data_IF_100420544651
#
_entry.id   IF_100420544651
#
_cell.length_a   1.000
_cell.length_b   1.000
_cell.length_c   1.000
_cell.angle_alpha   90.00
_cell.angle_beta   90.00
_cell.angle_gamma   90.00
#
_symmetry.space_group_name_H-M   'P 1'
#
loop_
_entity.id
_entity.type
_entity.pdbx_description
1 polymer ?
#
# COMPACT_ATOMS: atom_id res chain seq x y z
N UNK A 1 23.19 1.56 -2.31
CA UNK A 1 23.06 1.82 -1.07
C UNK A 1 23.13 -0.04 -0.43
N UNK A 2 21.81 -0.06 -1.03
CA UNK A 2 21.38 -1.52 -0.16
C UNK A 2 22.82 -2.43 0.08
N UNK A 3 23.06 -2.32 -1.30
CA UNK A 3 24.28 -3.94 -1.16
C UNK A 3 25.90 -3.49 -0.98
N UNK A 4 25.95 -2.24 0.24
CA UNK A 4 27.27 -1.79 1.18
C UNK A 4 26.75 -2.21 2.35
N UNK A 5 25.11 -3.14 2.82
CA UNK A 5 25.00 -3.62 3.61
C UNK A 5 24.92 -4.95 3.88
N UNK A 6 25.21 -5.80 4.83
CA UNK A 6 25.11 -6.99 4.99
C UNK A 6 23.70 -7.66 5.27
N UNK A 7 23.32 -8.50 4.65
CA UNK A 7 21.57 -8.84 4.66
C UNK A 7 21.13 -9.26 6.09
N UNK A 8 20.16 -8.87 7.00
CA UNK A 8 19.58 -8.91 7.83
C UNK A 8 19.39 -10.30 8.43
N UNK A 9 19.10 -11.48 7.71
CA UNK A 9 19.58 -12.62 7.68
C UNK A 9 19.86 -13.36 6.17
N UNK A 10 20.05 -15.14 6.77
CA UNK A 10 20.29 -16.09 5.76
C UNK A 10 19.40 -16.09 4.92
N UNK A 11 18.91 -16.58 3.92
CA UNK A 11 18.08 -16.51 2.80
C UNK A 11 16.77 -17.60 3.24
N UNK A 12 15.69 -17.36 3.56
CA UNK A 12 15.02 -18.36 4.31
C UNK A 12 15.11 -18.55 5.39
N UNK A 13 15.59 -17.87 6.59
CA UNK A 13 15.64 -18.01 7.96
C UNK A 13 15.06 -17.09 8.46
N UNK A 14 14.13 -16.06 8.35
CA UNK A 14 13.14 -15.23 8.84
C UNK A 14 12.72 -14.61 7.69
N UNK A 15 11.61 -13.41 8.01
CA UNK A 15 10.72 -12.62 7.33
C UNK A 15 11.23 -11.20 7.85
N UNK A 16 11.41 -10.12 6.84
CA UNK A 16 11.02 -8.65 7.14
C UNK A 16 10.70 -8.18 5.50
N UNK A 17 9.69 -7.48 5.63
CA UNK A 17 8.98 -6.32 4.60
C UNK A 17 10.18 -5.39 4.24
N UNK A 18 10.37 -5.30 2.94
CA UNK A 18 11.81 -4.70 2.22
C UNK A 18 11.08 -3.67 1.24
N UNK A 19 11.23 -2.84 1.13
CA UNK A 19 10.76 -1.54 -0.12
C UNK A 19 12.46 -2.14 -1.25
N UNK A 20 13.25 -2.32 -0.78
CA UNK A 20 14.67 -2.50 -1.30
C UNK A 20 13.79 -4.07 -2.24
N UNK A 21 13.28 -4.85 -1.78
CA UNK A 21 13.00 -6.05 -2.53
C UNK A 21 11.85 -6.03 -3.53
N UNK A 22 11.32 -5.07 -3.36
CA UNK A 22 10.44 -4.80 -4.37
C UNK A 22 11.01 -3.73 -6.03
N UNK A 23 11.72 -2.68 -5.11
CA UNK A 23 12.78 -2.77 -5.95
C UNK A 23 13.70 -3.23 -7.08
N UNK A 24 14.16 -4.20 -6.33
CA UNK A 24 15.10 -4.88 -7.16
C UNK A 24 13.89 -6.28 -8.24
N UNK A 25 13.00 -6.42 -7.87
CA UNK A 25 11.64 -7.00 -8.37
C UNK A 25 11.35 -6.14 -9.50
N UNK A 26 10.79 -5.29 -9.24
CA UNK A 26 10.79 -4.24 -10.75
C UNK A 26 12.11 -4.10 -11.56
N UNK A 27 13.28 -3.96 -11.08
CA UNK A 27 13.80 -4.34 -12.11
C UNK A 27 14.41 -5.67 -12.99
N UNK A 28 13.79 -6.90 -12.34
CA UNK A 28 14.29 -8.06 -12.23
C UNK A 28 13.14 -8.03 -13.36
N UNK A 29 11.77 -7.71 -13.40
CA UNK A 29 10.40 -7.69 -14.63
C UNK A 29 11.09 -6.49 -15.82
N UNK A 30 11.71 -5.67 -15.59
CA UNK A 30 12.19 -4.94 -16.43
C UNK A 30 13.07 -5.99 -17.59
N UNK A 31 13.98 -6.18 -16.60
CA UNK A 31 15.09 -6.97 -17.63
C UNK A 31 14.58 -8.73 -18.00
N UNK A 32 13.68 -9.10 -17.19
CA UNK A 32 13.13 -10.43 -18.52
C UNK A 32 12.19 -10.00 -19.19
N UNK A 33 11.53 -9.17 -19.14
CA UNK A 33 10.65 -8.53 -20.19
C UNK A 33 11.32 -7.83 -21.57
N UNK A 34 12.48 -7.35 -21.30
CA UNK A 34 13.23 -6.11 -21.66
C UNK A 34 13.10 -4.71 -22.44
N UNK A 35 11.47 -4.29 -21.54
CA UNK A 35 10.76 -3.22 -21.88
C UNK A 35 11.05 -2.43 -19.81
N UNK A 36 10.63 -0.99 -20.03
CA UNK A 36 10.52 -0.31 -18.58
C UNK A 36 9.64 -0.68 -18.49
N UNK A 37 9.45 -0.79 -16.61
CA UNK A 37 8.69 -1.42 -15.32
C UNK A 37 6.86 -0.92 -16.04
N UNK A 38 7.00 0.87 -16.45
CA UNK A 38 5.31 1.57 -16.88
C UNK A 38 5.53 0.67 -17.77
N UNK A 39 5.52 0.02 -19.11
CA UNK A 39 5.24 -0.59 -20.07
C UNK A 39 4.69 -2.25 -19.52
N UNK A 40 6.18 -2.57 -18.99
CA UNK A 40 5.50 -3.86 -18.59
C UNK A 40 4.31 -4.14 -17.21
N UNK A 41 4.48 -2.86 -16.04
CA UNK A 41 2.89 -2.67 -15.70
C UNK A 41 1.78 -2.33 -16.90
N UNK A 42 1.71 -1.58 -17.26
CA UNK A 42 0.68 -1.57 -18.59
C UNK A 42 0.20 -2.91 -19.33
N UNK A 43 1.48 -3.33 -20.06
CA UNK A 43 1.30 -4.67 -20.78
C UNK A 43 0.28 -5.87 -20.06
N UNK A 44 1.22 -5.90 -18.63
CA UNK A 44 0.82 -7.18 -18.40
C UNK A 44 -0.74 -7.00 -17.06
N UNK A 45 -0.62 -6.03 -16.53
CA UNK A 45 -1.29 -5.82 -15.32
C UNK A 45 -2.45 -4.49 -15.96
N UNK A 46 -2.23 -3.53 -16.13
CA UNK A 46 -2.98 -2.08 -16.42
C UNK A 46 -4.38 -2.37 -17.81
N UNK A 47 -3.70 -3.15 -18.87
CA UNK A 47 -4.22 -3.13 -20.16
C UNK A 47 -5.05 -4.24 -19.96
N UNK A 48 -4.61 -5.50 -19.38
CA UNK A 48 -5.59 -6.66 -19.29
C UNK A 48 -7.04 -6.78 -18.88
N UNK A 49 -6.85 -5.63 -17.36
CA UNK A 49 -8.11 -5.78 -16.41
C UNK A 49 -8.38 -4.29 -16.40
N UNK A 50 -8.42 -3.63 -17.74
CA UNK A 50 -8.95 -2.17 -17.93
C UNK A 50 -8.59 -0.78 -17.04
N UNK A 51 -7.51 -1.06 -16.60
CA UNK A 51 -7.22 -0.18 -15.44
C UNK A 51 -7.29 1.11 -16.73
N UNK A 52 -7.57 1.95 -16.86
CA UNK A 52 -7.49 3.42 -17.80
C UNK A 52 -6.74 4.22 -17.07
N UNK A 53 -6.62 4.81 -15.53
CA UNK A 53 -6.40 5.83 -15.31
C UNK A 53 -5.26 5.31 -14.62
N UNK A 54 -4.43 4.36 -14.30
CA UNK A 54 -3.31 3.76 -13.77
C UNK A 54 -2.15 3.90 -14.61
N UNK A 55 -0.86 4.26 -13.92
CA UNK A 55 0.22 4.45 -14.52
C UNK A 55 1.61 4.57 -13.85
N UNK A 56 2.42 3.85 -14.08
CA UNK A 56 3.65 4.35 -13.45
C UNK A 56 4.60 5.80 -14.03
N UNK A 57 4.44 6.94 -12.93
CA UNK A 57 4.97 7.97 -13.67
C UNK A 57 6.86 8.21 -14.43
N UNK A 58 7.00 8.61 -15.52
CA UNK A 58 7.96 8.84 -15.88
C UNK A 58 9.21 9.47 -14.64
N UNK A 59 10.19 9.05 -14.59
CA UNK A 59 11.10 9.60 -13.93
C UNK A 59 10.99 10.80 -13.76
N UNK A 60 11.54 11.60 -12.73
CA UNK A 60 11.39 13.08 -12.77
C UNK A 60 10.08 14.17 -12.79
N UNK A 61 8.90 13.20 -13.30
CA UNK A 61 7.39 13.86 -12.90
C UNK A 61 7.55 13.90 -11.72
N UNK A 62 6.41 15.39 -11.72
CA UNK A 62 6.18 15.79 -10.31
C UNK A 62 4.33 15.91 -10.44
N UNK A 63 4.08 15.72 -11.47
CA UNK A 63 2.72 16.30 -12.12
C UNK A 63 1.49 14.78 -11.51
N UNK A 64 0.94 15.14 -10.91
CA UNK A 64 -0.70 14.44 -11.07
C UNK A 64 -1.30 14.43 -11.69
N UNK A 65 -2.28 14.03 -12.70
CA UNK A 65 -3.47 14.24 -14.08
C UNK A 65 -4.60 14.74 -13.27
N UNK A 66 -5.20 15.57 -13.59
CA UNK A 66 -6.69 16.09 -13.30
C UNK A 66 -7.54 15.22 -13.77
N UNK A 67 -8.79 15.05 -12.87
CA UNK A 67 -8.65 15.66 -11.62
C UNK A 67 -8.00 15.25 -10.35
N UNK A 68 -7.35 15.69 -9.60
CA UNK A 68 -6.25 15.03 -8.76
C UNK A 68 -6.62 15.94 -7.20
N UNK A 69 -6.46 15.14 -5.72
CA UNK A 69 -6.46 15.43 -4.63
C UNK A 69 -5.25 16.16 -4.23
N UNK A 70 -4.88 17.49 -3.72
CA UNK A 70 -3.90 17.83 -3.16
C UNK A 70 -3.56 16.45 -1.60
N UNK A 71 -2.12 16.62 -1.82
CA UNK A 71 -1.95 15.42 -0.76
C UNK A 71 -1.01 16.39 0.45
N UNK A 72 -1.25 16.20 1.47
CA UNK A 72 -0.74 16.79 2.90
C UNK A 72 -0.08 15.99 3.93
N UNK A 73 0.46 16.50 4.88
CA UNK A 73 1.57 15.94 5.64
C UNK A 73 1.96 16.71 7.11
N UNK A 74 1.50 16.40 8.42
CA UNK A 74 2.15 17.26 9.31
C UNK A 74 3.96 17.19 9.27
N UNK A 75 4.62 18.18 9.67
CA UNK A 75 5.90 17.90 9.63
C UNK A 75 6.22 17.69 8.04
N UNK A 76 8.26 18.08 7.92
CA UNK A 76 8.80 17.17 6.55
C UNK A 76 8.49 15.56 6.87
N UNK A 77 9.11 15.54 5.66
CA UNK A 77 8.76 13.46 4.95
C UNK A 77 10.05 13.17 5.94
N UNK A 78 11.04 13.70 6.18
CA UNK A 78 12.05 13.23 7.24
C UNK A 78 12.00 13.01 8.76
N UNK A 79 11.06 13.90 8.97
CA UNK A 79 10.56 14.46 10.50
C UNK A 79 9.31 12.84 10.53
N UNK A 80 8.60 12.93 9.18
CA UNK A 80 7.49 11.71 9.62
C UNK A 80 7.86 10.00 9.28
N UNK A 81 8.76 10.42 8.12
CA UNK A 81 9.07 8.54 8.13
C UNK A 81 11.04 8.41 8.98
N UNK A 82 11.42 9.23 9.77
CA UNK A 82 12.54 9.03 10.77
C UNK A 82 11.96 8.73 12.05
N UNK A 83 12.59 9.71 13.10
CA UNK A 83 12.82 9.54 14.40
C UNK A 83 11.64 10.38 14.89
N UNK A 84 11.25 11.46 14.12
CA UNK A 84 9.93 12.73 14.35
C UNK A 84 8.28 12.10 14.74
N UNK A 85 8.43 10.96 14.45
CA UNK A 85 7.49 10.09 14.56
C UNK A 85 6.97 9.22 16.08
N UNK A 86 5.89 9.01 16.86
CA UNK A 86 4.72 10.14 16.57
C UNK A 86 4.86 11.56 17.10
N UNK A 87 4.17 12.32 17.00
CA UNK A 87 3.73 13.68 17.18
C UNK A 87 3.82 13.76 18.73
N UNK A 88 4.65 14.92 18.61
CA UNK A 88 4.43 15.62 20.49
C UNK A 88 3.02 15.95 20.64
N UNK A 89 2.78 16.00 22.15
CA UNK A 89 1.28 16.82 22.57
C UNK A 89 0.84 17.69 22.11
N UNK A 90 2.18 18.89 22.11
CA UNK A 90 2.37 20.32 21.50
C UNK A 90 1.97 20.47 20.12
N UNK A 91 2.19 19.69 19.15
CA UNK A 91 2.10 19.51 17.79
C UNK A 91 0.77 19.27 17.94
N UNK A 92 0.32 18.42 18.60
CA UNK A 92 -1.13 18.19 18.42
C UNK A 92 -1.85 18.90 19.02
N UNK A 93 -2.09 19.67 19.85
CA UNK A 93 -2.57 20.89 20.66
C UNK A 93 -2.62 22.07 19.70
N UNK A 94 -1.34 22.71 18.85
CA UNK A 94 -1.36 23.44 17.98
C UNK A 94 -2.40 22.97 16.30
N UNK A 95 -2.27 21.83 16.48
CA UNK A 95 -3.15 21.18 14.87
C UNK A 95 -4.25 21.24 15.20
N UNK A 96 -5.12 20.85 16.22
CA UNK A 96 -6.44 20.82 16.95
C UNK A 96 -6.42 22.40 17.31
N UNK A 97 -5.93 23.15 17.70
CA UNK A 97 -6.21 24.80 17.38
C UNK A 97 -6.25 25.33 16.34
N UNK A 98 -5.83 24.87 14.94
CA UNK A 98 -5.27 25.24 14.01
C UNK A 98 -4.01 26.56 13.58
N UNK A 99 -3.56 26.15 14.47
CA UNK A 99 -2.26 27.07 14.85
C UNK A 99 -0.98 26.40 13.78
N UNK A 100 -1.07 25.03 14.01
CA UNK A 100 -0.16 24.08 13.13
C UNK A 100 -0.89 23.66 11.76
N UNK A 101 -0.67 24.07 10.96
CA UNK A 101 -1.21 23.38 9.22
C UNK A 101 -0.51 22.37 8.68
N UNK A 102 -0.97 21.51 8.21
CA UNK A 102 -0.41 20.43 7.39
C UNK A 102 0.01 21.20 6.09
N UNK A 103 1.26 20.53 5.51
CA UNK A 103 2.11 21.16 4.46
C UNK A 103 1.61 20.66 3.49
N UNK A 104 1.02 20.94 1.78
CA UNK A 104 0.86 20.35 0.63
C UNK A 104 2.26 19.60 0.03
N UNK A 105 2.41 18.75 0.10
CA UNK A 105 3.03 17.70 -0.70
C UNK A 105 2.72 16.75 -2.01
N UNK A 106 1.62 17.36 -2.84
CA UNK A 106 0.94 17.04 -3.72
C UNK A 106 2.28 17.26 -4.98
N UNK A 107 2.79 18.57 -5.33
CA UNK A 107 4.18 18.60 -6.18
C UNK A 107 5.51 17.39 -6.02
N UNK A 108 5.30 16.72 -4.67
CA UNK A 108 6.62 16.06 -4.44
C UNK A 108 6.61 14.77 -5.58
N UNK A 109 7.76 14.80 -6.17
CA UNK A 109 8.10 13.68 -6.48
C UNK A 109 8.46 12.06 -5.77
N UNK A 110 7.71 11.43 -6.58
CA UNK A 110 7.11 10.17 -5.59
C UNK A 110 7.92 9.05 -6.56
N UNK A 111 8.60 9.45 -7.49
CA UNK A 111 8.95 8.31 -8.66
C UNK A 111 10.36 7.97 -8.47
N UNK A 112 10.82 7.78 -7.46
CA UNK A 112 12.11 7.57 -6.44
C UNK A 112 11.13 5.87 -5.73
N UNK A 113 10.08 5.50 -5.87
CA UNK A 113 9.29 4.71 -5.25
C UNK A 113 9.30 3.84 -5.83
N UNK A 114 9.18 4.49 -7.34
CA UNK A 114 9.82 2.76 -8.39
C UNK A 114 9.05 1.75 -8.07
N UNK A 115 9.21 0.35 -8.19
CA UNK A 115 8.88 -0.57 -7.96
C UNK A 115 8.16 -0.90 -6.24
N UNK A 116 8.37 0.54 -5.73
CA UNK A 116 7.80 -0.33 -4.17
C UNK A 116 6.52 0.58 -3.59
N UNK A 117 6.00 1.45 -5.00
CA UNK A 117 4.71 1.92 -4.41
C UNK A 117 4.67 3.45 -5.63
N UNK A 118 5.04 3.35 -6.44
CA UNK A 118 5.23 4.33 -7.47
C UNK A 118 3.93 4.54 -8.58
N UNK A 119 3.24 3.48 -8.25
CA UNK A 119 1.73 4.01 -9.28
C UNK A 119 1.08 5.15 -8.93
N UNK A 120 0.66 5.65 -10.01
CA UNK A 120 -0.56 6.76 -9.58
C UNK A 120 -1.90 5.54 -10.34
N UNK A 121 -3.13 6.50 -9.09
CA UNK A 121 -4.18 5.02 -9.66
C UNK A 121 -5.43 5.86 -9.42
N UNK A 122 -6.49 5.08 -9.53
CA UNK A 122 -7.85 5.45 -9.07
C UNK A 122 -8.53 4.52 -7.89
N UNK A 123 -9.40 4.83 -7.45
CA UNK A 123 -10.14 4.11 -6.89
C UNK A 123 -11.08 2.64 -7.21
N UNK A 124 -11.30 3.46 -8.52
CA UNK A 124 -12.05 2.18 -9.16
C UNK A 124 -11.43 1.45 -9.94
N UNK A 125 -9.75 2.03 -10.39
CA UNK A 125 -8.54 1.29 -11.08
C UNK A 125 -8.23 0.33 -9.84
N UNK A 126 -8.11 0.58 -8.37
CA UNK A 126 -7.75 -0.40 -7.49
C UNK A 126 -8.75 -1.70 -7.37
N UNK A 127 -9.82 -1.38 -7.27
CA UNK A 127 -11.20 -2.18 -6.82
C UNK A 127 -11.06 -3.12 -7.90
N UNK A 128 -10.93 -2.72 -9.38
CA UNK A 128 -10.81 -3.80 -10.86
C UNK A 128 -9.69 -4.34 -10.39
N UNK A 129 -8.30 -4.10 -9.85
CA UNK A 129 -6.87 -4.56 -9.93
C UNK A 129 -7.52 -6.41 -8.21
N UNK A 130 -7.71 -5.35 -7.62
CA UNK A 130 -7.92 -6.49 -6.51
C UNK A 130 -9.19 -7.44 -6.78
N UNK A 131 -10.48 -7.26 -7.71
CA UNK A 131 -11.37 -7.85 -7.92
C UNK A 131 -10.53 -9.18 -9.12
N UNK A 132 -9.85 -8.43 -9.85
CA UNK A 132 -8.96 -9.05 -10.85
C UNK A 132 -8.05 -10.24 -9.92
N UNK A 133 -7.13 -9.69 -9.62
CA UNK A 133 -5.90 -10.29 -8.95
C UNK A 133 -6.32 -11.22 -7.29
N UNK A 134 -6.68 -11.11 -6.54
CA UNK A 134 -7.26 -11.57 -5.55
C UNK A 134 -8.63 -12.67 -5.74
N UNK A 135 -9.39 -11.87 -7.13
CA UNK A 135 -10.47 -12.91 -7.43
C UNK A 135 -10.32 -14.13 -8.27
N UNK A 136 -9.06 -14.26 -8.77
CA UNK A 136 -8.34 -15.11 -9.67
C UNK A 136 -8.70 -14.78 -11.04
N UNK A 137 -8.84 -13.93 -12.18
CA UNK A 137 -9.10 -13.39 -13.08
C UNK A 137 -7.37 -12.84 -13.67
N UNK A 138 -6.63 -12.41 -13.27
CA UNK A 138 -5.28 -11.75 -13.99
C UNK A 138 -4.38 -12.73 -13.72
N UNK A 139 -4.19 -14.17 -12.85
CA UNK A 139 -3.10 -14.85 -13.28
C UNK A 139 -3.99 -16.37 -13.89
N UNK A 140 -2.96 -16.87 -14.20
CA UNK A 140 -3.15 -18.46 -14.20
C UNK A 140 -3.48 -18.91 -13.01
N UNK A 141 -4.13 -20.14 -12.91
CA UNK A 141 -4.81 -20.88 -12.33
C UNK A 141 -3.69 -21.14 -11.56
N UNK A 142 -2.70 -21.29 -12.04
CA UNK A 142 -1.35 -22.42 -11.24
C UNK A 142 -0.87 -21.02 -9.96
N UNK A 143 -0.48 -19.62 -10.66
CA UNK A 143 0.56 -18.76 -9.83
C UNK A 143 -1.25 -18.44 -8.94
N UNK A 144 -2.36 -18.10 -9.46
CA UNK A 144 -3.39 -17.51 -8.45
C UNK A 144 -3.28 -18.61 -7.21
N UNK A 145 -3.33 -19.97 -7.18
CA UNK A 145 -2.99 -20.41 -6.31
C UNK A 145 -1.52 -20.10 -5.67
N UNK A 146 -0.61 -20.32 -6.21
CA UNK A 146 0.91 -20.20 -5.83
C UNK A 146 0.88 -18.42 -5.01
N UNK A 147 0.09 -17.30 -4.79
CA UNK A 147 -0.84 -16.08 -4.69
C UNK A 147 -0.87 -16.33 -3.41
N UNK A 148 -2.39 -17.39 -3.64
CA UNK A 148 -3.10 -17.17 -2.05
C UNK A 148 -2.19 -18.48 -0.97
N UNK A 149 -1.47 -19.27 -1.62
CA UNK A 149 -0.74 -20.24 -0.73
C UNK A 149 0.53 -19.89 -0.67
N UNK A 150 1.28 -18.43 -0.51
CA UNK A 150 2.43 -17.92 -0.61
C UNK A 150 2.14 -16.82 0.59
N UNK A 151 0.66 -16.99 1.78
CA UNK A 151 0.40 -16.61 2.97
C UNK A 151 0.72 -17.27 3.89
N UNK A 152 1.55 -16.85 4.74
CA UNK A 152 2.11 -16.93 5.86
C UNK A 152 2.02 -15.76 7.14
N UNK A 153 2.31 -16.27 8.35
CA UNK A 153 2.16 -15.54 9.49
C UNK A 153 3.13 -14.30 9.18
N UNK A 154 3.13 -13.00 9.30
CA UNK A 154 3.97 -12.32 9.21
C UNK A 154 4.85 -11.99 10.60
N UNK A 155 4.06 -11.96 11.23
CA UNK A 155 4.95 -11.97 12.72
C UNK A 155 4.00 -12.82 13.94
N UNK A 156 5.06 -14.03 14.76
CA UNK A 156 4.77 -14.82 15.57
C UNK A 156 3.93 -14.58 16.51
N UNK A 157 4.12 -13.23 16.78
CA UNK A 157 3.53 -12.34 18.14
C UNK A 157 2.25 -11.38 17.77
N UNK A 158 1.88 -11.49 16.43
CA UNK A 158 1.25 -10.95 16.39
C UNK A 158 -0.05 -11.66 15.04
N UNK A 159 -0.62 -12.53 15.56
CA UNK A 159 -1.52 -13.70 14.74
C UNK A 159 -2.65 -12.48 14.42
N UNK A 160 -3.52 -13.37 13.27
CA UNK A 160 -4.11 -13.30 12.41
C UNK A 160 -3.93 -12.13 11.45
N UNK A 161 -2.53 -11.98 11.16
CA UNK A 161 -1.76 -11.28 10.48
C UNK A 161 -0.77 -12.11 9.50
N UNK A 162 -1.04 -11.82 7.86
CA UNK A 162 -0.61 -12.48 7.07
C UNK A 162 0.61 -11.60 6.07
N UNK A 163 1.29 -12.15 5.24
CA UNK A 163 1.93 -11.53 4.47
C UNK A 163 2.38 -13.03 3.39
N UNK A 164 2.22 -12.66 1.91
CA UNK A 164 3.17 -13.47 1.03
C UNK A 164 3.32 -12.58 0.13
N UNK A 165 3.39 -13.13 -1.13
CA UNK A 165 4.06 -12.54 -2.95
C UNK A 165 3.53 -11.00 -2.76
N UNK A 166 4.01 -10.16 -2.06
CA UNK A 166 2.86 -8.39 -2.34
C UNK A 166 1.73 -8.55 -1.68
N UNK A 167 1.18 -9.10 -1.14
CA UNK A 167 -0.08 -9.17 -0.38
C UNK A 167 0.15 -9.53 1.47
N UNK A 168 -0.61 -8.30 1.87
CA UNK A 168 -1.27 -8.67 2.91
C UNK A 168 -2.72 -9.59 3.08
N UNK A 169 -3.12 -10.07 4.41
CA UNK A 169 -4.31 -10.70 4.48
C UNK A 169 -4.59 -10.67 6.07
N UNK A 170 -5.96 -10.39 6.34
CA UNK A 170 -5.98 -10.05 7.67
C UNK A 170 -7.64 -11.56 8.14
N UNK A 171 -7.34 -11.82 9.13
CA UNK A 171 -9.28 -12.48 9.16
C UNK A 171 -9.66 -11.10 9.82
N UNK A 172 -10.84 -11.18 9.76
CA UNK A 172 -11.95 -10.15 10.09
C UNK A 172 -13.46 -11.29 10.22
N UNK A 173 -13.45 -11.49 11.65
CA UNK A 173 -15.25 -12.47 11.46
C UNK A 173 -14.81 -13.96 10.56
N UNK A 174 -15.18 -14.27 9.85
CA UNK A 174 -15.26 -15.29 9.50
C UNK A 174 -14.46 -15.33 8.27
N UNK A 175 -14.32 -14.05 7.59
CA UNK A 175 -13.97 -13.39 6.26
C UNK A 175 -12.38 -13.42 5.88
N UNK A 176 -12.14 -13.36 5.31
CA UNK A 176 -10.21 -13.49 4.90
C UNK A 176 -10.26 -11.91 3.74
N UNK A 177 -9.07 -10.87 4.35
CA UNK A 177 -9.68 -9.58 3.50
C UNK A 177 -7.82 -9.72 2.76
N UNK A 178 -7.84 -10.06 1.77
CA UNK A 178 -6.40 -9.70 1.04
C UNK A 178 -6.42 -8.15 0.56
N UNK A 179 -5.39 -7.62 1.08
CA UNK A 179 -4.91 -6.38 1.03
C UNK A 179 -3.75 -6.13 0.65
N UNK A 180 -3.17 -4.84 0.38
CA UNK A 180 -2.16 -4.12 0.04
C UNK A 180 -2.22 -2.48 1.21
N UNK A 181 -1.59 -2.00 1.79
CA UNK A 181 -1.81 -0.71 2.17
C UNK A 181 -0.90 -0.03 1.47
N UNK A 182 -0.85 1.47 1.50
CA UNK A 182 0.31 2.14 0.83
C UNK A 182 0.59 3.63 1.15
N UNK A 183 1.87 4.02 1.86
CA UNK A 183 2.03 5.43 2.38
C UNK A 183 3.19 5.81 1.91
N UNK A 184 2.79 7.32 1.81
CA UNK A 184 3.89 8.27 0.81
C UNK A 184 3.45 9.52 1.59
N UNK A 185 4.23 10.86 1.09
CA UNK A 185 3.78 12.32 1.25
C UNK A 185 2.85 12.40 0.51
N UNK A 186 1.71 13.41 1.27
CA UNK A 186 0.83 13.39 1.37
C UNK A 186 -0.49 12.52 1.24
N UNK A 187 -0.18 11.25 1.16
CA UNK A 187 -1.52 9.94 0.48
C UNK A 187 -1.20 8.95 1.90
N UNK A 188 -2.01 8.38 2.36
CA UNK A 188 -2.35 7.13 2.74
C UNK A 188 -3.50 6.59 2.08
N UNK A 189 -3.25 5.14 1.80
CA UNK A 189 -3.86 4.26 0.79
C UNK A 189 -4.52 2.42 1.93
N UNK A 190 -5.62 1.99 2.02
CA UNK A 190 -5.91 0.94 1.79
C UNK A 190 -6.58 -0.02 0.79
N UNK A 191 -6.38 -0.93 -0.19
CA UNK A 191 -7.02 -1.40 -0.93
C UNK A 191 -6.92 -2.91 -0.96
N UNK A 192 -8.12 -3.50 -1.15
CA UNK A 192 -8.40 -5.30 -0.58
C UNK A 192 -9.61 -5.80 -1.18
N UNK A 193 -9.92 -6.65 -1.32
CA UNK A 193 -10.92 -7.68 -1.78
C UNK A 193 -11.08 -8.73 -0.62
N UNK A 194 -12.40 -9.03 0.24
CA UNK A 194 -12.91 -9.63 0.59
C UNK A 194 -13.47 -10.91 -0.63
N UNK A 195 -12.68 -11.95 -0.51
CA UNK A 195 -12.94 -13.12 -1.52
C UNK A 195 -14.01 -14.11 -0.73
N UNK A 196 -14.45 -13.91 0.33
CA UNK A 196 -15.73 -14.76 0.41
C UNK A 196 -16.89 -13.90 0.04
N UNK A 197 -17.00 -12.72 0.75
CA UNK A 197 -18.12 -11.86 -0.21
C UNK A 197 -18.28 -11.06 -1.06
N UNK A 198 -16.99 -11.23 -1.94
CA UNK A 198 -16.44 -11.01 -3.14
C UNK A 198 -16.95 -9.64 -3.08
N UNK A 199 -16.31 -8.61 -2.28
CA UNK A 199 -16.40 -7.36 -2.38
C UNK A 199 -15.06 -6.01 -2.55
N UNK A 200 -14.65 -5.58 -3.32
CA UNK A 200 -13.80 -4.81 -2.79
C UNK A 200 -13.78 -3.53 -2.10
N UNK A 201 -12.52 -3.30 -1.31
CA UNK A 201 -12.42 -2.09 -0.58
C UNK A 201 -11.32 -1.34 -0.63
N UNK A 202 -11.59 0.00 -0.76
CA UNK A 202 -10.68 0.96 -1.45
C UNK A 202 -10.61 2.53 -0.55
N UNK A 203 -10.29 2.10 0.51
CA UNK A 203 -9.92 3.59 0.98
C UNK A 203 -8.58 4.43 1.07
N UNK A 204 -8.71 5.65 1.11
CA UNK A 204 -7.65 6.44 0.73
C UNK A 204 -7.74 7.67 1.16
N UNK A 205 -6.82 8.56 1.91
CA UNK A 205 -6.98 9.45 2.42
C UNK A 205 -5.76 10.55 1.52
N UNK A 206 -5.55 12.22 1.65
CA UNK A 206 -4.90 12.57 1.45
C UNK A 206 -4.14 13.32 2.43
N UNK A 207 -3.77 12.81 2.93
CA UNK A 207 -3.61 12.95 4.43
C UNK A 207 -2.64 12.10 4.65
N UNK A 208 -1.24 12.06 5.31
CA UNK A 208 -0.08 10.64 5.47
C UNK A 208 -0.81 10.34 6.49
N UNK A 209 -0.78 10.49 7.56
CA UNK A 209 -0.47 10.23 8.73
C UNK A 209 -1.67 11.37 9.77
N UNK A 210 -2.63 10.33 10.84
CA UNK A 210 -3.20 11.26 11.78
C UNK A 210 -2.33 11.88 12.73
N UNK A 211 -3.04 13.18 13.32
CA UNK A 211 -2.13 13.87 14.12
C UNK A 211 -2.20 13.28 15.81
N UNK A 212 -3.21 12.82 15.72
CA UNK A 212 -3.66 12.19 17.31
C UNK A 212 -2.81 10.97 17.26
N UNK A 213 -2.89 9.78 17.31
CA UNK A 213 -2.37 8.48 17.22
C UNK A 213 -1.30 8.04 16.17
N UNK A 214 -1.06 8.99 15.02
CA UNK A 214 -0.20 8.74 14.13
C UNK A 214 -0.62 7.84 13.38
N UNK A 215 -1.63 6.90 13.32
CA UNK A 215 -1.95 5.92 12.84
C UNK A 215 -2.32 6.22 11.06
N UNK A 216 -1.99 4.66 10.51
CA UNK A 216 -2.32 5.05 9.22
C UNK A 216 -3.77 5.51 8.65
N UNK A 217 -4.47 6.91 8.09
CA UNK A 217 -5.87 6.85 8.50
C UNK A 217 -6.33 6.40 7.65
N UNK A 218 -6.01 5.92 5.80
CA UNK A 218 -6.76 4.65 5.61
C UNK A 218 -6.78 2.96 6.28
N UNK A 219 -6.13 3.25 7.04
CA UNK A 219 -6.41 1.47 7.75
C UNK A 219 -7.27 1.67 8.83
N UNK A 220 -7.17 2.89 9.21
CA UNK A 220 -7.97 3.16 10.25
C UNK A 220 -9.58 3.04 9.86
N UNK A 221 -9.99 3.72 8.87
CA UNK A 221 -10.96 3.66 8.58
C UNK A 221 -11.68 2.66 7.88
N UNK A 222 -10.41 1.99 7.44
CA UNK A 222 -10.75 0.75 7.00
C UNK A 222 -11.58 -0.33 7.84
N UNK A 223 -10.79 -0.27 9.15
CA UNK A 223 -11.28 -1.05 10.08
C UNK A 223 -12.60 -0.62 10.47
N UNK A 224 -13.27 0.87 10.89
CA UNK A 224 -14.01 1.54 10.79
C UNK A 224 -14.91 0.65 9.96
N UNK A 225 -14.87 0.35 9.16
CA UNK A 225 -15.79 0.40 7.61
C UNK A 225 -16.15 -1.30 7.87
N UNK A 226 -15.20 -2.07 8.64
CA UNK A 226 -15.24 -3.61 8.75
C UNK A 226 -16.06 -3.72 9.38
N UNK A 227 -15.90 -3.02 11.22
CA UNK A 227 -16.50 -3.19 11.92
C UNK A 227 -17.88 -2.60 11.38
N UNK A 228 -18.39 -1.99 10.69
CA UNK A 228 -19.92 -1.63 10.30
C UNK A 228 -20.59 -2.52 9.72
N UNK A 229 -19.80 -3.23 8.23
CA UNK A 229 -20.57 -4.17 7.79
C UNK A 229 -20.29 -5.60 8.24
N UNK A 230 -19.29 -5.90 9.02
CA UNK A 230 -19.37 -7.60 9.54
C UNK A 230 -19.12 -7.34 10.74
N UNK A 231 -20.06 -8.78 11.03
CA UNK A 231 -20.15 -8.98 12.55
C UNK A 231 -18.71 -9.56 13.06
N UNK A 232 -18.64 -8.84 14.33
CA UNK A 232 -17.48 -8.79 14.96
C UNK A 232 -16.74 -10.02 15.46
N UNK A 233 -15.90 -10.69 14.58
CA UNK A 233 -15.17 -11.85 15.55
C UNK A 233 -15.00 -12.13 16.84
N UNK A 234 -15.56 -12.73 17.38
CA UNK A 234 -14.93 -12.81 19.31
C UNK A 234 -13.57 -13.50 18.81
N UNK A 235 -12.54 -13.49 17.97
CA UNK A 235 -11.58 -13.72 18.20
C UNK A 235 -10.50 -12.39 18.35
N UNK A 236 -10.61 -12.02 19.98
CA UNK A 236 -9.27 -11.43 20.43
C UNK A 236 -8.35 -10.89 19.64
N UNK A 237 -7.56 -9.75 19.72
CA UNK A 237 -6.58 -9.44 19.11
C UNK A 237 -5.28 -10.33 20.08
#
# INVERSE_FOLDING_TARGET
>A
IAFSHPPNFAPGADYEYSNTNYALLGLVAERVDGKPLATVLHDRVFGPVGMTNSFLPPPDSVVLPDPSSHGYMYGSSSHVFGDGFPYTPEEQAAAHAGTLLPIDYTDVNHTFAFGTGGVVSTANDLATFFTAYVGGSLLDPEYQDRLINSLQLEHADKPGQYYGYGLSSIRWADNSIEFHGGETAGFNLFAGYDRTNRLAIVVWTNLTLGIDDGGANANQMMLDVLDQNYTPSPVNP
#
